data_IF_797326367817
#
_entry.id   IF_797326367817
#
_cell.length_a   1.000
_cell.length_b   1.000
_cell.length_c   1.000
_cell.angle_alpha   90.00
_cell.angle_beta   90.00
_cell.angle_gamma   90.00
#
_symmetry.space_group_name_H-M   'P 1'
#
loop_
_entity.id
_entity.type
_entity.pdbx_description
1 polymer ?
#
# COMPACT_ATOMS: atom_id res chain seq x y z
N UNK A 1 -2.73 -2.63 -13.30
CA UNK A 1 -4.57 -3.34 -11.91
C UNK A 1 -5.58 -1.51 -12.21
N UNK A 2 -6.40 -1.50 -12.51
CA UNK A 2 -6.95 -0.66 -11.55
C UNK A 2 -6.90 0.03 -10.16
N UNK A 3 -6.47 1.22 -10.28
CA UNK A 3 -6.39 2.12 -8.60
C UNK A 3 -7.85 1.51 -8.05
N UNK A 4 -8.23 1.76 -6.63
CA UNK A 4 -9.01 1.88 -6.15
C UNK A 4 -9.29 3.98 -5.84
N UNK A 5 -10.56 4.26 -5.27
CA UNK A 5 -10.51 5.38 -5.17
C UNK A 5 -11.49 5.69 -3.41
N UNK A 6 -10.70 6.17 -2.84
CA UNK A 6 -10.87 6.03 -1.07
C UNK A 6 -11.15 7.23 -0.50
N UNK A 7 -11.73 7.91 -0.04
CA UNK A 7 -11.73 9.18 0.41
C UNK A 7 -11.22 10.25 -0.12
N UNK A 8 -11.45 9.81 -1.47
CA UNK A 8 -10.61 11.20 -2.37
C UNK A 8 -9.45 11.20 -2.65
N UNK A 9 -9.03 9.45 -2.32
CA UNK A 9 -7.52 9.14 -2.65
C UNK A 9 -7.61 8.11 -3.56
N UNK A 10 -6.60 8.23 -4.67
CA UNK A 10 -6.09 6.93 -5.45
C UNK A 10 -5.24 6.26 -4.82
N UNK A 11 -5.71 4.83 -4.75
CA UNK A 11 -4.52 3.86 -4.21
C UNK A 11 -4.44 3.41 -5.29
N UNK A 12 -3.15 2.87 -5.22
CA UNK A 12 -2.05 2.13 -6.32
C UNK A 12 -1.72 0.81 -5.37
N UNK A 13 -1.43 -0.74 -5.95
CA UNK A 13 -0.73 -1.32 -5.34
C UNK A 13 0.70 -2.32 -6.26
N UNK A 14 1.25 -1.99 -5.71
CA UNK A 14 2.85 -2.43 -5.68
C UNK A 14 2.66 -3.75 -6.23
N UNK A 15 3.42 -4.76 -6.94
CA UNK A 15 3.28 -5.73 -7.88
C UNK A 15 3.42 -6.78 -6.53
N UNK A 16 5.08 -6.43 -5.58
CA UNK A 16 5.27 -7.02 -4.77
C UNK A 16 3.73 -7.23 -3.37
N UNK A 17 3.30 -6.29 -3.06
CA UNK A 17 2.23 -6.61 -2.17
C UNK A 17 0.97 -7.03 -2.75
N UNK A 18 0.70 -6.88 -4.37
CA UNK A 18 -0.25 -7.46 -5.06
C UNK A 18 -0.60 -9.06 -4.94
N UNK A 19 1.27 -9.27 -5.50
CA UNK A 19 0.82 -11.04 -5.38
C UNK A 19 1.38 -11.88 -4.05
N UNK A 20 1.50 -10.85 -2.56
CA UNK A 20 0.50 -11.57 -1.45
C UNK A 20 -0.35 -11.42 -0.86
N UNK A 21 -1.21 -10.60 -1.66
CA UNK A 21 -2.60 -10.62 -1.49
C UNK A 21 -3.89 -11.57 -2.23
N UNK A 22 -2.85 -11.80 -3.34
CA UNK A 22 -3.75 -12.60 -4.40
C UNK A 22 -3.30 -13.75 -3.79
N UNK A 23 -2.42 -14.32 -3.72
CA UNK A 23 -2.22 -15.06 -2.41
C UNK A 23 -2.75 -15.64 -1.28
N UNK A 24 -3.36 -14.61 -0.42
CA UNK A 24 -3.63 -14.45 0.51
C UNK A 24 -5.89 -14.96 0.35
N UNK A 25 -5.73 -14.04 -0.74
CA UNK A 25 -7.37 -14.02 -1.28
C UNK A 25 -7.72 -15.35 -1.80
N UNK A 26 -7.23 -16.11 -2.45
CA UNK A 26 -6.88 -17.63 -2.82
C UNK A 26 -7.15 -18.58 -1.95
N UNK A 27 -6.28 -18.09 -0.93
CA UNK A 27 -6.36 -19.36 0.11
C UNK A 27 -7.46 -18.64 1.22
N UNK A 28 -8.25 -17.68 1.44
CA UNK A 28 -9.67 -17.54 1.83
C UNK A 28 -10.79 -18.39 1.25
N UNK A 29 -10.48 -18.09 -0.20
CA UNK A 29 -11.33 -18.81 -1.12
C UNK A 29 -11.67 -20.29 -0.67
N UNK A 30 -10.33 -20.95 -0.53
CA UNK A 30 -10.17 -22.41 -0.56
C UNK A 30 -10.93 -23.24 0.84
N UNK A 31 -10.65 -21.71 1.81
CA UNK A 31 -11.10 -22.01 3.04
C UNK A 31 -12.72 -22.14 2.95
N UNK A 32 -13.06 -21.17 2.50
CA UNK A 32 -14.54 -20.83 2.53
C UNK A 32 -15.35 -21.74 2.32
N UNK A 33 -14.58 -22.70 1.20
CA UNK A 33 -15.24 -24.24 1.24
C UNK A 33 -15.14 -25.14 1.99
N UNK A 34 -14.10 -24.59 3.04
CA UNK A 34 -13.48 -26.08 3.40
C UNK A 34 -14.07 -26.32 5.06
N UNK A 35 -14.56 -24.91 5.42
CA UNK A 35 -14.89 -24.82 7.01
C UNK A 35 -16.69 -24.20 7.05
N UNK A 36 -16.91 -24.42 8.08
CA UNK A 36 -18.17 -24.37 8.36
C UNK A 36 -18.22 -22.76 8.84
N UNK A 37 -19.54 -22.18 8.80
CA UNK A 37 -19.13 -20.77 8.81
C UNK A 37 -18.94 -20.02 9.80
N UNK A 38 -18.99 -20.66 11.29
CA UNK A 38 -18.42 -20.32 12.50
C UNK A 38 -17.06 -20.32 12.29
N UNK A 39 -16.33 -21.31 12.17
CA UNK A 39 -14.63 -21.50 12.17
C UNK A 39 -14.14 -20.16 10.69
N UNK A 40 -14.76 -20.57 9.84
CA UNK A 40 -14.43 -19.38 8.62
C UNK A 40 -14.09 -18.43 9.03
N UNK A 41 -15.28 -17.61 9.99
CA UNK A 41 -15.02 -16.09 10.33
C UNK A 41 -14.00 -16.02 11.50
N UNK A 42 -13.83 -17.04 12.32
CA UNK A 42 -12.61 -16.84 13.26
C UNK A 42 -10.81 -16.73 12.92
N UNK A 43 -10.98 -17.50 11.48
CA UNK A 43 -10.12 -18.08 11.12
C UNK A 43 -8.86 -17.11 10.83
N UNK A 44 -7.63 -17.37 10.99
CA UNK A 44 -6.36 -16.26 11.05
C UNK A 44 -6.07 -15.64 9.51
N UNK A 45 -6.15 -15.72 8.60
CA UNK A 45 -6.28 -15.36 7.44
C UNK A 45 -7.27 -14.69 6.58
N UNK A 46 -8.74 -15.32 7.46
CA UNK A 46 -9.97 -14.13 7.09
C UNK A 46 -9.65 -13.09 7.45
N UNK A 47 -9.53 -13.22 8.80
CA UNK A 47 -9.48 -11.80 9.56
C UNK A 47 -7.95 -11.20 9.10
N UNK A 48 -6.96 -11.47 8.52
CA UNK A 48 -5.77 -10.84 8.19
C UNK A 48 -6.08 -9.96 6.57
N UNK A 49 -7.50 -11.16 5.92
CA UNK A 49 -8.13 -10.38 4.87
C UNK A 49 -8.59 -9.16 5.23
N UNK A 50 -9.79 -9.34 5.89
CA UNK A 50 -10.55 -8.07 6.67
C UNK A 50 -9.88 -7.13 6.84
N UNK A 51 -8.80 -7.81 7.91
CA UNK A 51 -8.11 -6.08 8.25
C UNK A 51 -7.55 -5.28 7.36
N UNK A 52 -6.70 -6.01 6.33
CA UNK A 52 -5.98 -5.26 5.22
C UNK A 52 -7.46 -4.41 4.19
N UNK A 53 -8.14 -5.25 4.34
CA UNK A 53 -9.26 -4.52 3.39
C UNK A 53 -9.90 -2.95 3.63
N UNK A 54 -10.05 -3.32 5.56
CA UNK A 54 -10.27 -2.40 6.26
C UNK A 54 -9.15 -1.03 6.32
N UNK A 55 -7.85 -1.52 6.52
CA UNK A 55 -6.81 -0.72 6.88
C UNK A 55 -6.38 -0.17 5.31
N UNK A 56 -6.39 -0.71 4.03
CA UNK A 56 -6.50 -0.14 2.61
C UNK A 56 -7.90 1.22 2.45
N UNK A 57 -8.81 0.71 2.67
CA UNK A 57 -10.05 1.60 2.36
C UNK A 57 -10.23 2.63 3.03
N UNK A 58 -10.20 2.25 4.64
CA UNK A 58 -10.89 2.93 5.38
C UNK A 58 -10.10 3.73 6.34
N UNK A 59 -8.72 3.15 7.06
CA UNK A 59 -7.90 3.65 7.88
C UNK A 59 -6.82 4.65 7.17
N UNK A 60 -5.96 4.20 6.14
CA UNK A 60 -4.88 4.74 5.55
C UNK A 60 -5.76 6.43 4.81
N UNK A 61 -6.70 6.47 4.25
CA UNK A 61 -7.22 7.13 3.43
C UNK A 61 -7.79 8.69 3.77
N UNK A 62 -8.21 7.86 5.58
CA UNK A 62 -8.78 9.10 6.26
C UNK A 62 -7.56 10.22 6.84
N UNK A 63 -6.52 9.76 7.05
CA UNK A 63 -5.08 10.64 7.38
C UNK A 63 -3.98 9.76 6.72
N UNK A 64 -3.69 9.63 5.75
CA UNK A 64 -2.04 8.86 5.52
C UNK A 64 -1.41 9.27 6.09
N UNK A 65 -0.92 10.68 6.62
CA UNK A 65 0.60 11.40 7.16
C UNK A 65 0.26 11.06 8.68
N UNK A 66 -0.59 10.65 9.32
CA UNK A 66 -0.97 10.84 10.74
C UNK A 66 0.38 10.01 11.29
N UNK A 67 0.57 10.96 12.62
CA UNK A 67 2.13 10.30 13.19
C UNK A 67 2.45 8.66 13.73
N UNK A 68 1.31 8.13 13.74
CA UNK A 68 1.03 6.61 14.63
C UNK A 68 1.52 6.02 12.72
N UNK A 69 1.25 6.21 11.56
CA UNK A 69 1.73 5.59 10.20
C UNK A 69 3.57 5.94 9.93
N UNK A 70 3.76 6.70 10.75
CA UNK A 70 4.95 7.42 10.50
C UNK A 70 6.26 6.54 10.71
N UNK A 71 7.27 6.59 9.90
CA UNK A 71 8.78 5.88 10.52
C UNK A 71 9.88 6.82 10.56
N UNK A 72 10.60 6.41 11.32
CA UNK A 72 12.07 6.83 11.90
C UNK A 72 12.88 6.97 10.56
N UNK A 73 13.97 7.65 10.15
CA UNK A 73 15.47 7.76 9.58
C UNK A 73 15.75 6.08 9.94
N UNK A 74 16.18 5.63 8.07
CA UNK A 74 16.27 5.60 7.24
C UNK A 74 14.66 6.22 5.93
N UNK A 75 13.95 5.42 7.00
CA UNK A 75 12.57 4.84 6.48
C UNK A 75 11.13 6.04 6.58
N UNK A 76 12.22 7.59 7.10
CA UNK A 76 10.84 8.30 7.05
C UNK A 76 9.74 8.92 5.76
N UNK A 77 10.21 8.34 4.60
CA UNK A 77 9.43 8.81 3.38
C UNK A 77 8.13 7.64 2.98
N UNK A 78 8.74 7.03 4.12
CA UNK A 78 7.26 5.48 4.00
C UNK A 78 6.50 5.48 5.53
N UNK A 79 5.68 5.21 5.44
CA UNK A 79 4.51 5.13 6.48
C UNK A 79 3.97 3.15 6.59
N UNK A 80 3.54 2.88 7.62
CA UNK A 80 3.33 1.90 8.24
C UNK A 80 2.18 1.56 9.06
N UNK A 81 1.31 1.21 8.36
CA UNK A 81 -0.17 0.37 9.11
C UNK A 81 0.20 -0.31 9.96
N UNK A 82 0.08 -0.48 11.34
CA UNK A 82 -0.10 -1.69 12.66
C UNK A 82 -1.42 -1.35 13.54
N UNK A 83 -1.31 -2.67 14.12
CA UNK A 83 -2.81 -2.61 14.96
C UNK A 83 -4.12 -2.33 14.32
N UNK A 84 -4.93 -1.67 14.34
CA UNK A 84 -6.24 -1.33 13.49
C UNK A 84 -6.73 -2.83 13.03
N UNK A 85 -6.85 -3.76 13.90
CA UNK A 85 -7.40 -5.05 13.31
C UNK A 85 -6.25 -6.16 12.77
N UNK A 86 -5.01 -5.47 12.02
CA UNK A 86 -3.82 -6.60 12.02
C UNK A 86 -3.35 -7.56 13.04
N UNK A 87 -3.47 -8.59 12.68
CA UNK A 87 -2.72 -9.55 13.59
C UNK A 87 -1.25 -9.32 14.19
N UNK A 88 -1.16 -9.75 15.69
CA UNK A 88 -0.42 -9.48 15.89
C UNK A 88 1.09 -8.99 15.46
N UNK A 89 2.30 -7.91 15.51
CA UNK A 89 3.25 -8.10 15.14
C UNK A 89 3.34 -7.77 12.90
N UNK A 90 2.41 -8.22 12.83
CA UNK A 90 1.98 -7.76 11.31
C UNK A 90 2.06 -6.53 10.94
N UNK A 91 2.16 -6.11 9.95
CA UNK A 91 2.60 -4.79 9.46
C UNK A 91 2.69 -4.26 8.05
N UNK A 92 2.09 -3.22 7.49
CA UNK A 92 1.54 -3.15 6.07
C UNK A 92 2.20 -1.47 5.91
N UNK A 93 2.93 -2.08 4.89
CA UNK A 93 3.64 -0.77 4.38
C UNK A 93 3.73 0.18 3.20
N UNK A 94 3.25 1.38 3.58
CA UNK A 94 2.91 2.12 2.42
C UNK A 94 3.39 3.41 2.12
N UNK A 95 2.91 4.36 1.04
CA UNK A 95 3.96 5.32 0.52
C UNK A 95 2.58 6.25 0.41
N UNK A 96 2.63 7.88 0.65
CA UNK A 96 1.03 8.77 0.60
C UNK A 96 2.10 9.73 -0.20
N UNK A 97 1.56 10.59 -1.21
CA UNK A 97 2.02 11.86 -2.15
C UNK A 97 1.02 12.35 -2.15
N UNK A 98 1.02 14.09 -1.07
CA UNK A 98 -0.17 14.93 -0.93
C UNK A 98 -0.68 15.41 -2.15
N UNK A 99 0.26 15.82 -2.95
CA UNK A 99 -0.22 16.80 -4.34
C UNK A 99 -0.76 16.17 -5.09
N UNK A 100 -0.79 14.72 -5.52
CA UNK A 100 -1.16 14.06 -6.14
C UNK A 100 -2.75 13.77 -5.56
N UNK A 101 -3.03 13.27 -4.19
CA UNK A 101 -3.71 12.08 -3.56
C UNK A 101 -3.44 10.68 -3.84
N UNK A 102 -2.06 10.78 -3.85
CA UNK A 102 -1.63 9.49 -4.47
C UNK A 102 -1.49 8.50 -2.91
N UNK A 103 -1.74 7.32 -2.89
CA UNK A 103 -1.35 6.13 -2.09
C UNK A 103 -0.86 4.89 -2.46
N UNK A 104 0.21 4.55 -2.28
CA UNK A 104 0.85 2.80 -2.76
C UNK A 104 0.98 2.05 -1.62
N UNK A 105 0.29 1.24 -1.85
CA UNK A 105 0.54 0.22 -0.80
C UNK A 105 1.68 -0.89 -1.27
N UNK A 106 2.25 -0.92 -0.69
CA UNK A 106 3.86 -1.33 -1.50
C UNK A 106 3.87 -2.77 -0.49
N UNK A 107 3.74 -3.26 0.52
CA UNK A 107 4.41 -4.57 0.94
C UNK A 107 3.77 -4.84 2.25
N UNK A 108 3.84 -5.91 2.72
CA UNK A 108 2.63 -6.50 3.42
C UNK A 108 4.00 -7.51 3.93
N UNK A 109 4.27 -7.09 5.47
CA UNK A 109 5.68 -7.33 5.96
C UNK A 109 5.21 -9.08 6.85
N UNK A 110 5.77 -9.59 7.43
CA UNK A 110 5.61 -10.58 8.80
C UNK A 110 5.62 -10.41 9.74
N UNK A 111 5.06 -11.62 10.88
CA UNK A 111 5.12 -11.28 12.30
C UNK A 111 6.94 -11.78 12.54
N UNK A 112 7.24 -11.43 13.49
CA UNK A 112 8.59 -12.43 14.15
C UNK A 112 8.26 -13.38 14.32
N UNK A 113 8.80 -14.36 13.65
CA UNK A 113 9.06 -15.77 14.47
C UNK A 113 9.87 -16.08 16.04
N UNK A 114 9.19 -16.63 16.46
CA UNK A 114 9.75 -16.99 17.93
C UNK A 114 11.19 -17.49 18.05
N UNK A 115 12.23 -16.63 18.34
CA UNK A 115 13.74 -17.02 18.13
C UNK A 115 14.52 -16.86 16.43
N UNK A 116 13.20 -15.84 16.25
CA UNK A 116 14.04 -15.69 14.70
C UNK A 116 14.75 -13.88 14.84
N UNK A 117 15.77 -14.04 14.40
CA UNK A 117 16.82 -12.80 14.42
C UNK A 117 15.75 -11.58 12.93
N UNK A 118 15.46 -12.37 12.40
CA UNK A 118 15.13 -11.44 10.92
C UNK A 118 13.73 -10.50 11.45
N UNK A 119 14.09 -9.16 11.25
CA UNK A 119 13.42 -8.33 11.85
C UNK A 119 12.24 -7.63 10.44
N UNK A 120 11.38 -7.45 10.30
CA UNK A 120 10.35 -6.97 9.35
C UNK A 120 11.16 -5.64 8.80
N UNK A 121 11.21 -5.00 9.59
CA UNK A 121 11.52 -3.34 9.09
C UNK A 121 13.42 -3.66 8.34
N UNK A 122 14.24 -4.86 9.22
CA UNK A 122 15.08 -4.78 8.56
C UNK A 122 15.43 -5.36 6.98
N UNK A 123 13.73 -6.35 6.70
CA UNK A 123 14.02 -6.58 5.16
C UNK A 123 13.26 -5.29 4.74
N UNK A 124 11.97 -4.48 5.28
CA UNK A 124 11.84 -3.73 4.37
C UNK A 124 12.79 -2.33 3.98
N UNK A 125 13.89 -2.04 5.12
CA UNK A 125 14.54 -1.05 4.64
C UNK A 125 15.80 -1.95 3.58
N UNK A 126 16.31 -2.81 3.61
CA UNK A 126 16.54 -3.54 2.48
C UNK A 126 16.30 -3.56 1.61
N UNK A 127 14.87 -4.09 1.27
CA UNK A 127 14.11 -3.73 0.01
C UNK A 127 14.48 -2.11 -0.67
N UNK A 128 14.06 -0.94 0.07
CA UNK A 128 14.21 0.47 0.00
C UNK A 128 15.62 0.61 -0.41
N UNK A 129 16.61 -0.08 0.30
CA UNK A 129 17.89 0.46 -0.01
C UNK A 129 18.55 0.00 -1.65
N UNK A 130 17.83 -1.32 -1.74
CA UNK A 130 18.09 -1.87 -3.19
C UNK A 130 17.33 -1.32 -4.32
N UNK A 131 16.27 -0.08 -3.90
CA UNK A 131 15.70 0.28 -4.77
C UNK A 131 14.26 -0.40 -5.16
N UNK A 132 13.89 -1.46 -4.77
CA UNK A 132 12.54 -2.15 -4.85
C UNK A 132 11.73 -1.44 -4.71
N UNK A 133 11.81 -0.17 -3.49
CA UNK A 133 10.69 0.95 -3.60
C UNK A 133 11.39 2.59 -3.95
N UNK A 134 11.45 2.69 -5.24
CA UNK A 134 11.68 4.18 -5.28
C UNK A 134 11.33 5.01 -4.73
N UNK A 135 11.46 6.01 -4.57
CA UNK A 135 11.35 7.83 -4.03
C UNK A 135 10.13 8.34 -4.92
N UNK A 136 10.28 8.67 -5.84
CA UNK A 136 9.42 9.35 -6.85
C UNK A 136 7.95 8.50 -7.18
N UNK A 137 7.27 9.22 -7.11
CA UNK A 137 5.51 8.93 -7.62
C UNK A 137 5.67 7.98 -8.77
N UNK A 138 6.23 8.70 -9.62
CA UNK A 138 6.51 8.45 -10.86
C UNK A 138 7.17 7.07 -10.96
N UNK A 139 7.88 6.88 -10.40
CA UNK A 139 9.17 5.61 -10.92
C UNK A 139 8.05 4.29 -9.78
N UNK A 140 7.48 5.02 -8.63
CA UNK A 140 6.62 3.63 -8.16
C UNK A 140 5.58 3.42 -9.45
N UNK A 141 4.97 4.29 -10.05
CA UNK A 141 3.16 4.13 -10.51
C UNK A 141 3.92 2.92 -11.59
N UNK A 142 5.41 3.22 -12.77
CA UNK A 142 5.83 2.39 -13.90
C UNK A 142 5.98 0.81 -12.76
N UNK A 143 5.73 0.83 -11.97
CA UNK A 143 6.00 -0.54 -11.33
C UNK A 143 4.58 -1.39 -10.98
N UNK A 144 3.03 0.08 -10.52
CA UNK A 144 1.72 -0.35 -10.22
C UNK A 144 1.17 -0.51 -11.82
N UNK A 145 1.57 0.12 -12.64
CA UNK A 145 0.47 0.66 -14.06
C UNK A 145 0.96 -0.25 -14.81
N UNK A 146 0.78 -1.05 -15.91
CA UNK A 146 1.19 -1.04 -17.50
C UNK A 146 0.94 0.01 -17.71
N UNK A 147 1.88 0.74 -18.91
CA UNK A 147 2.25 2.56 -19.09
C UNK A 147 0.82 2.64 -19.58
N UNK A 148 0.50 4.58 -19.14
CA UNK A 148 -0.32 4.98 -19.98
C UNK A 148 -1.33 5.80 -18.95
N UNK A 149 -0.89 5.85 -17.20
CA UNK A 149 -2.03 6.43 -16.14
C UNK A 149 -1.03 7.67 -16.51
N UNK A 150 -0.04 8.18 -16.79
CA UNK A 150 0.96 9.35 -16.48
C UNK A 150 0.18 10.23 -18.06
N UNK A 151 -1.29 10.32 -18.56
CA UNK A 151 -0.78 11.12 -19.07
C UNK A 151 -1.72 12.13 -18.69
N UNK A 152 -1.78 13.95 -18.94
CA UNK A 152 -3.16 14.88 -18.64
C UNK A 152 -2.57 15.43 -16.93
N UNK A 153 -1.87 16.12 -16.99
CA UNK A 153 -1.49 17.23 -15.20
C UNK A 153 -0.17 18.11 -16.37
N UNK A 154 -0.52 18.18 -17.82
CA UNK A 154 0.52 19.48 -18.43
C UNK A 154 -0.30 20.09 -19.00
N UNK A 155 -1.33 20.81 -19.01
CA UNK A 155 -1.43 22.52 -19.68
C UNK A 155 -1.97 23.21 -18.54
N UNK A 156 -0.95 23.73 -17.85
CA UNK A 156 -0.93 25.21 -17.09
C UNK A 156 -0.23 26.53 -18.52
N UNK A 157 -1.00 27.15 -18.81
CA UNK A 157 -0.75 28.07 -20.01
C UNK A 157 0.58 28.82 -20.20
N UNK A 158 0.68 29.58 -21.21
CA UNK A 158 1.64 30.33 -21.87
C UNK A 158 1.25 30.16 -23.39
N UNK A 159 0.80 30.73 -24.44
CA UNK A 159 0.95 32.68 -24.65
C UNK A 159 -0.17 32.90 -25.65
N UNK A 160 -1.14 33.55 -25.95
CA UNK A 160 -0.55 35.10 -26.49
C UNK A 160 -0.85 36.42 -26.20
N UNK A 161 -0.23 37.36 -25.22
CA UNK A 161 -0.26 38.83 -25.60
C UNK A 161 0.60 38.77 -26.75
N UNK A 162 0.06 40.23 -27.59
CA UNK A 162 0.40 40.63 -28.86
C UNK A 162 0.59 40.32 -30.15
N UNK A 163 -0.30 41.27 -30.70
CA UNK A 163 -0.48 41.06 -32.34
C UNK A 163 -1.43 42.29 -32.83
N UNK A 164 -0.81 42.94 -32.86
CA UNK A 164 -1.83 44.56 -33.89
C UNK A 164 -2.21 44.00 -35.02
N UNK A 165 -3.31 44.54 -35.65
CA UNK A 165 -3.42 45.53 -36.46
C UNK A 165 -5.50 46.33 -36.44
#
# INVERSE_FOLDING_TARGET
MNPLICNGWTIFFHPLFYAQWLSLVEKVKRLKSKLEPSDFVVHADVKLLKALDIGIKEKIPLDPFASHFALQKPLQKYSRLKKMGLPNRMRLFFRAFKEKKVIIILWLGFPRKEGDKKDCYQVFSKKVLNGEFPESLESLLTECTPEGFLADDEKDGEDDDEGAN
#
